data_IF_488254081623
#
_entry.id   IF_488254081623
#
_cell.length_a   1.000
_cell.length_b   1.000
_cell.length_c   1.000
_cell.angle_alpha   90.00
_cell.angle_beta   90.00
_cell.angle_gamma   90.00
#
_symmetry.space_group_name_H-M   'P 1'
#
loop_
_entity.id
_entity.type
_entity.pdbx_description
1 polymer ?
#
# COMPACT_ATOMS: atom_id res chain seq x y z
N UNK A 1 24.11 -14.34 0.05
CA UNK A 1 23.45 -12.89 0.92
C UNK A 1 23.31 -11.90 0.07
N UNK A 2 21.85 -11.41 -0.67
CA UNK A 2 22.28 -9.94 -1.86
C UNK A 2 20.54 -9.47 -1.83
N UNK A 3 19.40 -10.70 -0.51
CA UNK A 3 18.50 -9.54 -1.18
C UNK A 3 17.75 -8.73 -0.27
N UNK A 4 18.29 -8.58 0.86
CA UNK A 4 18.14 -7.47 1.98
C UNK A 4 18.38 -5.49 1.42
N UNK A 5 19.28 -6.20 0.81
CA UNK A 5 19.58 -4.52 -0.26
C UNK A 5 18.81 -3.85 -1.35
N UNK A 6 17.86 -4.63 -2.07
CA UNK A 6 17.14 -4.19 -2.73
C UNK A 6 15.53 -3.99 -1.94
N UNK A 7 15.33 -4.67 -0.97
CA UNK A 7 14.28 -3.64 0.02
C UNK A 7 14.29 -2.32 0.21
N UNK A 8 15.52 -2.38 1.00
CA UNK A 8 16.05 -0.98 2.14
C UNK A 8 16.05 -0.27 0.81
N UNK A 9 16.20 -0.07 -0.54
CA UNK A 9 16.90 0.41 -1.43
C UNK A 9 15.55 1.49 -2.05
N UNK A 10 14.55 -0.11 -1.83
CA UNK A 10 13.25 0.90 -2.42
C UNK A 10 12.25 1.48 -1.30
N UNK A 11 12.83 1.41 0.04
CA UNK A 11 12.64 2.53 0.97
C UNK A 11 12.94 3.51 0.75
N UNK A 12 14.46 3.80 0.30
CA UNK A 12 15.01 4.89 -0.23
C UNK A 12 14.59 5.28 -1.06
N UNK A 13 14.01 5.15 -2.37
CA UNK A 13 14.14 5.63 -3.46
C UNK A 13 12.27 6.85 -3.32
N UNK A 14 11.43 5.81 -2.87
CA UNK A 14 10.11 6.11 -2.50
C UNK A 14 10.22 7.37 -1.29
N UNK A 15 11.14 7.00 -0.11
CA UNK A 15 11.48 8.37 0.63
C UNK A 15 12.37 9.83 0.18
N UNK A 16 13.20 9.28 -0.69
CA UNK A 16 13.85 10.32 -1.95
C UNK A 16 12.84 11.15 -2.46
N UNK A 17 12.20 10.40 -2.97
CA UNK A 17 10.87 10.91 -3.78
C UNK A 17 9.84 11.84 -3.17
N UNK A 18 9.43 11.06 -2.09
CA UNK A 18 9.06 11.55 -1.30
C UNK A 18 9.03 12.94 -0.49
N UNK A 19 10.73 13.08 -0.26
CA UNK A 19 11.18 14.62 -0.18
C UNK A 19 11.02 15.10 -0.58
N UNK A 20 11.62 15.33 -2.25
CA UNK A 20 11.18 16.10 -3.31
C UNK A 20 10.16 16.33 -3.91
N UNK A 21 8.92 16.04 -3.76
CA UNK A 21 7.80 16.52 -4.05
C UNK A 21 7.18 17.19 -2.84
N UNK A 22 7.76 16.90 -1.53
CA UNK A 22 7.49 17.52 -0.34
C UNK A 22 7.81 19.18 -0.22
N UNK A 23 8.87 19.24 -0.96
CA UNK A 23 9.58 20.39 -0.95
C UNK A 23 8.83 21.32 -2.17
N UNK A 24 7.68 20.63 -2.73
CA UNK A 24 7.01 21.75 -3.74
C UNK A 24 5.62 21.87 -3.34
N UNK A 25 5.35 21.37 -2.11
CA UNK A 25 4.38 21.39 -1.24
C UNK A 25 4.69 22.13 -0.25
N UNK A 26 4.55 23.60 -0.53
CA UNK A 26 4.31 24.92 0.52
C UNK A 26 3.19 25.48 1.15
N UNK A 27 2.53 25.08 0.75
CA UNK A 27 0.68 25.91 1.08
C UNK A 27 -0.48 24.91 1.28
N UNK A 28 -0.88 25.33 2.18
CA UNK A 28 -1.95 24.40 2.28
C UNK A 28 -2.23 23.09 3.92
N UNK A 29 -3.05 22.74 3.85
CA UNK A 29 -3.18 21.80 5.04
C UNK A 29 -2.21 20.82 5.27
N UNK A 30 -1.14 19.91 4.35
CA UNK A 30 0.03 19.57 4.40
C UNK A 30 0.89 19.87 4.43
N UNK A 31 1.12 21.32 4.45
CA UNK A 31 2.17 22.00 4.56
C UNK A 31 2.99 22.33 6.15
N UNK A 32 2.08 21.49 6.67
CA UNK A 32 2.15 21.58 8.34
C UNK A 32 2.83 20.29 8.56
N UNK A 33 3.22 19.19 8.19
CA UNK A 33 3.48 17.83 8.17
C UNK A 33 5.17 17.53 8.29
N UNK A 34 5.80 16.80 8.30
CA UNK A 34 6.84 16.22 8.38
C UNK A 34 6.76 16.73 6.56
N UNK A 35 8.07 16.85 5.94
CA UNK A 35 8.38 17.31 4.51
C UNK A 35 8.41 15.76 3.80
N UNK A 36 8.97 14.77 4.36
CA UNK A 36 8.33 13.48 3.63
C UNK A 36 7.25 12.87 3.58
N UNK A 37 6.24 12.95 4.39
CA UNK A 37 4.94 12.68 4.92
C UNK A 37 4.49 14.05 4.01
N UNK A 38 4.52 14.85 3.53
CA UNK A 38 3.50 15.52 2.39
C UNK A 38 3.88 14.78 0.70
N UNK A 39 4.75 14.48 0.83
CA UNK A 39 4.93 13.91 -0.63
C UNK A 39 4.30 12.08 -0.59
N UNK A 40 4.71 11.58 0.46
CA UNK A 40 4.52 9.97 0.57
C UNK A 40 2.99 10.02 -0.46
N UNK A 41 1.76 10.62 -0.13
CA UNK A 41 0.24 10.36 -0.81
C UNK A 41 0.67 10.68 -2.43
N UNK A 42 1.82 11.10 -2.81
CA UNK A 42 1.49 11.84 -4.38
C UNK A 42 2.22 10.44 -4.68
N UNK A 43 3.01 9.90 -4.32
CA UNK A 43 3.99 8.52 -4.57
C UNK A 43 3.33 7.52 -4.72
N UNK A 44 2.25 7.43 -3.90
CA UNK A 44 1.67 5.94 -3.51
C UNK A 44 0.79 6.41 -4.69
N UNK A 45 0.00 7.61 -4.74
CA UNK A 45 -0.70 7.80 -5.69
C UNK A 45 -0.41 7.49 -7.11
N UNK A 46 0.55 7.93 -7.69
CA UNK A 46 1.52 7.54 -9.12
C UNK A 46 2.01 6.27 -9.19
N UNK A 47 2.85 5.49 -8.23
CA UNK A 47 2.29 3.87 -8.32
C UNK A 47 1.39 3.22 -7.99
N UNK A 48 0.34 3.76 -7.58
CA UNK A 48 -1.13 2.99 -7.12
C UNK A 48 -1.66 3.17 -8.61
N UNK A 49 -2.06 4.73 -9.22
CA UNK A 49 -2.39 4.36 -10.52
C UNK A 49 -1.46 3.75 -11.57
N UNK A 50 -0.31 3.55 -12.00
CA UNK A 50 0.43 2.93 -12.07
C UNK A 50 0.10 1.67 -12.18
N UNK A 51 0.59 0.71 -11.24
CA UNK A 51 -0.15 -0.40 -10.82
C UNK A 51 -1.60 -1.02 -11.48
N UNK A 52 -2.18 0.02 -10.81
CA UNK A 52 -4.18 -0.28 -11.31
C UNK A 52 -4.50 -0.77 -12.44
N UNK A 53 -3.26 0.74 -13.71
CA UNK A 53 -3.25 0.64 -15.16
C UNK A 53 -2.47 -0.85 -15.59
N UNK A 54 -1.72 -1.48 -15.51
CA UNK A 54 -0.99 -2.90 -15.66
C UNK A 54 -2.11 -3.76 -14.92
N UNK A 55 -2.82 -3.81 -13.82
CA UNK A 55 -3.76 -5.10 -13.52
C UNK A 55 -5.50 -4.85 -14.61
N UNK A 56 -5.48 -3.60 -14.60
CA UNK A 56 -7.03 -3.57 -16.02
C UNK A 56 -6.60 -3.78 -16.84
N UNK A 57 -4.70 -3.91 -17.65
CA UNK A 57 -4.49 -4.58 -18.35
C UNK A 57 -4.45 -5.66 -18.46
N UNK A 58 -4.01 -6.50 -17.41
CA UNK A 58 -4.13 -7.90 -17.03
C UNK A 58 -5.69 -8.75 -17.23
N UNK A 59 -6.11 -7.88 -16.50
CA UNK A 59 -8.00 -8.30 -16.22
C UNK A 59 -8.44 -8.83 -17.86
N UNK A 60 -8.02 -7.88 -18.54
CA UNK A 60 -9.12 -7.78 -19.76
C UNK A 60 -8.12 -8.34 -20.86
N UNK A 61 -6.85 -9.28 -20.68
CA UNK A 61 -6.28 -10.35 -21.58
C UNK A 61 -6.53 -11.45 -20.84
N UNK A 62 -6.97 -11.80 -19.40
CA UNK A 62 -7.18 -13.09 -18.93
C UNK A 62 -8.57 -13.37 -19.17
N UNK A 63 -8.24 -14.87 -19.78
CA UNK A 63 -9.09 -15.84 -20.03
C UNK A 63 -10.10 -15.80 -17.91
N UNK A 64 -11.27 -16.42 -18.79
CA UNK A 64 -12.79 -16.62 -17.62
C UNK A 64 -12.35 -17.96 -16.39
N UNK A 65 -11.06 -18.75 -16.47
CA UNK A 65 -10.66 -19.49 -15.54
C UNK A 65 -9.63 -18.63 -14.41
N UNK A 66 -9.18 -17.65 -14.78
CA UNK A 66 -8.46 -16.85 -14.19
C UNK A 66 -8.54 -15.28 -13.61
N UNK A 67 -9.94 -15.05 -14.25
CA UNK A 67 -10.39 -13.83 -13.89
C UNK A 67 -10.95 -13.44 -12.16
N UNK A 68 -11.45 -14.48 -11.78
CA UNK A 68 -11.89 -14.14 -10.29
C UNK A 68 -10.80 -14.14 -9.41
N UNK A 69 -9.53 -14.84 -9.64
CA UNK A 69 -8.01 -14.92 -8.73
C UNK A 69 -7.46 -13.81 -8.74
N UNK A 70 -7.66 -13.34 -10.61
CA UNK A 70 -6.89 -11.75 -10.55
C UNK A 70 -7.45 -10.69 -10.22
N UNK A 71 -9.02 -11.00 -9.84
CA UNK A 71 -9.72 -9.46 -9.02
C UNK A 71 -9.56 -9.69 -7.58
N UNK A 72 -9.37 -11.09 -7.26
CA UNK A 72 -8.90 -11.16 -5.49
C UNK A 72 -7.75 -10.58 -5.66
N UNK A 73 -6.54 -10.69 -6.25
CA UNK A 73 -5.37 -10.33 -5.98
C UNK A 73 -5.51 -8.70 -6.23
N UNK A 74 -6.52 -8.30 -7.05
CA UNK A 74 -6.65 -6.98 -7.07
C UNK A 74 -7.04 -6.46 -5.66
N UNK A 75 -8.33 -6.77 -5.56
CA UNK A 75 -9.07 -6.52 -3.94
C UNK A 75 -7.59 -6.65 -3.13
N UNK A 76 -7.07 -7.78 -2.86
CA UNK A 76 -5.83 -7.44 -1.88
C UNK A 76 -5.00 -6.38 -1.56
N UNK A 77 -4.31 -5.94 -2.98
CA UNK A 77 -3.57 -4.92 -3.34
C UNK A 77 -4.20 -3.77 -2.77
N UNK A 78 -5.43 -3.49 -3.35
CA UNK A 78 -6.49 -2.10 -2.98
C UNK A 78 -6.57 -2.43 -1.51
N UNK A 79 -6.79 -3.04 -1.30
CA UNK A 79 -6.99 -3.19 0.64
C UNK A 79 -5.63 -2.77 1.44
N UNK A 80 -4.34 -3.30 0.54
CA UNK A 80 -2.50 -2.53 1.20
C UNK A 80 -2.71 -1.38 0.99
N UNK A 81 -2.98 -0.91 0.15
CA UNK A 81 -2.78 0.66 0.01
C UNK A 81 -3.96 1.16 0.45
N UNK A 82 -5.40 0.90 0.97
CA UNK A 82 -6.24 1.55 1.74
C UNK A 82 -5.72 1.42 3.28
N UNK A 83 -5.06 0.40 3.87
CA UNK A 83 -5.03 0.51 5.24
C UNK A 83 -3.23 1.14 5.28
N UNK A 84 -2.69 0.91 3.86
CA UNK A 84 -1.26 1.84 4.08
C UNK A 84 -1.08 3.73 4.29
N UNK A 85 -2.30 3.77 3.39
CA UNK A 85 -1.77 5.10 2.32
C UNK A 85 -3.38 6.01 3.28
N UNK A 86 -4.45 4.96 3.38
CA UNK A 86 -5.71 5.71 3.43
C UNK A 86 -5.68 5.78 5.16
N UNK A 87 -5.23 4.85 5.76
CA UNK A 87 -5.72 5.07 7.43
C UNK A 87 -4.30 6.63 7.99
N UNK A 88 -3.38 6.28 7.11
CA UNK A 88 -2.53 7.60 7.37
C UNK A 88 -3.03 9.05 7.24
N UNK A 89 -3.57 8.98 6.39
CA UNK A 89 -4.43 10.48 5.67
C UNK A 89 -5.46 10.60 6.67
N UNK A 90 -6.32 9.81 6.74
CA UNK A 90 -7.69 9.73 7.76
C UNK A 90 -7.05 10.47 9.37
N UNK A 91 -5.77 9.76 9.67
CA UNK A 91 -5.04 10.03 11.01
C UNK A 91 -4.93 11.65 10.57
N UNK A 92 -3.78 12.22 9.46
CA UNK A 92 -3.04 13.42 9.58
C UNK A 92 -4.78 14.08 9.43
N UNK A 93 -5.80 14.16 8.88
CA UNK A 93 -7.17 14.70 8.56
C UNK A 93 -7.61 14.59 10.27
N UNK A 94 -7.65 13.83 10.82
CA UNK A 94 -8.67 13.97 12.36
C UNK A 94 -7.80 14.87 13.42
N UNK A 95 -6.01 14.63 13.11
CA UNK A 95 -5.40 15.56 13.76
C UNK A 95 -5.77 17.16 13.83
N UNK A 96 -6.39 17.52 12.39
CA UNK A 96 -5.95 18.72 11.67
C UNK A 96 -8.01 19.11 12.13
N UNK A 97 -8.88 18.52 12.41
CA UNK A 97 -10.21 18.81 12.73
C UNK A 97 -10.38 18.63 13.78
N UNK A 98 -9.63 17.90 15.21
CA UNK A 98 -10.11 17.40 16.34
C UNK A 98 -9.11 17.88 17.20
N UNK A 99 -9.43 18.96 18.40
CA UNK A 99 -8.50 19.58 19.08
C UNK A 99 -8.24 18.35 20.86
N UNK A 100 -8.67 17.20 20.63
CA UNK A 100 -9.20 16.51 21.92
C UNK A 100 -8.05 15.61 22.72
N UNK A 101 -8.29 15.03 23.37
CA UNK A 101 -7.03 14.08 24.08
C UNK A 101 -6.73 12.84 22.98
N UNK A 102 -5.51 13.17 22.51
CA UNK A 102 -4.55 12.10 20.84
C UNK A 102 -4.27 11.07 21.32
N UNK A 103 -3.48 10.88 22.70
CA UNK A 103 -3.00 9.37 22.89
C UNK A 103 -3.89 8.28 22.95
N UNK A 104 -4.99 8.24 22.83
CA UNK A 104 -6.37 7.12 22.83
C UNK A 104 -6.26 7.05 21.14
N UNK A 105 -6.68 7.45 20.78
CA UNK A 105 -7.19 7.62 19.43
C UNK A 105 -5.72 7.47 18.38
N UNK A 106 -4.66 8.11 18.51
CA UNK A 106 -3.30 7.51 17.98
C UNK A 106 -3.03 6.02 18.20
N UNK A 107 -3.57 5.52 19.26
CA UNK A 107 -3.06 4.31 19.60
C UNK A 107 -3.79 3.28 18.54
N UNK A 108 -4.91 3.56 18.86
CA UNK A 108 -6.23 2.52 17.84
C UNK A 108 -6.09 2.54 16.15
N UNK A 109 -5.84 4.02 16.04
CA UNK A 109 -5.21 4.02 14.33
C UNK A 109 -3.80 3.12 14.00
N UNK A 110 -2.55 3.59 14.63
CA UNK A 110 -1.34 2.71 14.45
C UNK A 110 -1.99 1.25 14.45
N UNK A 111 -2.71 0.71 15.69
CA UNK A 111 -3.14 -0.35 15.72
C UNK A 111 -4.13 -0.96 14.48
N UNK A 112 -4.91 -0.35 13.44
CA UNK A 112 -5.23 -0.64 12.82
C UNK A 112 -5.02 -0.70 11.14
N UNK A 113 -3.95 0.47 11.54
CA UNK A 113 -2.87 0.40 10.26
C UNK A 113 -2.00 -0.57 10.20
N UNK A 114 -1.25 -0.82 11.35
CA UNK A 114 -0.22 -1.94 11.29
C UNK A 114 -0.94 -3.14 11.02
N UNK A 115 -1.35 -3.30 11.81
CA UNK A 115 -2.91 -4.85 12.23
C UNK A 115 -3.55 -4.97 10.41
N UNK A 116 -3.66 -3.82 10.05
CA UNK A 116 -4.86 -3.56 8.91
C UNK A 116 -3.68 -4.04 7.20
N UNK A 117 -2.45 -3.38 7.59
CA UNK A 117 -1.32 -3.52 6.84
C UNK A 117 -0.80 -4.95 7.06
N UNK A 118 -0.37 -5.76 7.90
CA UNK A 118 -0.02 -6.94 8.48
C UNK A 118 -1.33 -8.66 8.13
N UNK A 119 -2.68 -8.17 7.94
CA UNK A 119 -4.02 -8.61 7.23
C UNK A 119 -3.73 -9.04 6.34
N UNK A 120 -3.46 -7.73 5.22
CA UNK A 120 -3.72 -7.31 4.12
C UNK A 120 -2.08 -8.30 3.52
N UNK A 121 -1.39 -8.03 3.43
CA UNK A 121 0.02 -8.89 3.27
C UNK A 121 -0.05 -9.83 3.51
N UNK A 122 -0.64 -10.85 4.77
CA UNK A 122 -0.87 -11.79 4.67
C UNK A 122 -1.54 -12.53 3.91
N UNK A 123 -2.80 -11.93 3.70
CA UNK A 123 -3.60 -12.23 2.66
C UNK A 123 -3.21 -12.41 1.12
N UNK A 124 -2.52 -11.48 0.58
CA UNK A 124 -1.67 -11.39 -0.62
C UNK A 124 -0.56 -12.59 -0.40
N UNK A 125 -0.10 -12.58 0.32
CA UNK A 125 1.28 -13.81 0.18
C UNK A 125 0.57 -15.39 1.06
N UNK A 126 -0.54 -15.35 1.42
CA UNK A 126 -1.57 -16.52 0.80
C UNK A 126 -1.89 -17.04 -0.22
N UNK A 127 -2.46 -16.20 -1.31
CA UNK A 127 -3.04 -15.82 -2.27
C UNK A 127 -1.48 -16.11 -3.43
N UNK A 128 -0.63 -15.32 -3.56
CA UNK A 128 0.36 -15.91 -3.72
C UNK A 128 0.92 -17.06 -4.00
N UNK A 129 0.90 -17.83 -3.05
CA UNK A 129 1.63 -19.38 -2.06
C UNK A 129 0.64 -20.26 -3.15
N UNK A 130 -1.15 -19.87 -2.74
CA UNK A 130 -1.96 -20.81 -3.37
C UNK A 130 -1.67 -21.01 -4.75
N UNK A 131 -1.78 -19.84 -5.58
CA UNK A 131 -1.47 -19.67 -7.30
C UNK A 131 0.12 -19.95 -7.95
N UNK A 132 1.12 -19.59 -6.96
CA UNK A 132 2.09 -20.23 -7.38
C UNK A 132 3.49 -20.72 -6.69
N UNK A 133 3.20 -21.68 -5.71
CA UNK A 133 3.26 -22.43 -4.60
C UNK A 133 3.51 -23.66 -5.72
N UNK A 134 4.59 -24.74 -5.03
CA UNK A 134 4.57 -26.06 -5.87
C UNK A 134 2.99 -26.75 -5.15
N UNK A 135 2.38 -26.94 -6.32
CA UNK A 135 1.36 -27.67 -6.28
C UNK A 135 1.55 -28.39 -7.66
N UNK A 136 2.76 -28.41 -8.76
CA UNK A 136 2.75 -29.60 -9.63
C UNK A 136 2.66 -30.40 -9.34
N UNK A 137 2.80 -31.19 -8.10
CA UNK A 137 3.35 -32.69 -7.89
C UNK A 137 2.13 -33.96 -7.88
N UNK A 138 1.01 -33.53 -7.52
CA UNK A 138 0.28 -33.99 -7.63
C UNK A 138 -1.36 -34.32 -9.07
N UNK A 139 -1.30 -33.16 -9.66
CA UNK A 139 -2.22 -32.70 -10.68
C UNK A 139 -2.60 -33.77 -12.03
N UNK A 140 -1.26 -34.58 -11.62
CA UNK A 140 -1.22 -36.06 -13.17
C UNK A 140 -1.21 -37.29 -12.64
N UNK A 141 -1.86 -37.50 -11.01
CA UNK A 141 -1.95 -39.25 -11.21
C UNK A 141 -3.48 -39.58 -10.97
#
# INVERSE_FOLDING_TARGET
>A
MTSSKLIDDFFEIHDALARQIGHLITTGPLSKLHIQSRGEPFVFLVFGVMLLSFMIAALRKTNQEFELDLKLLCISLLGFAFFGAGVDVAHGALDFFMSGPRDVLEGLFNILEEGGELATLSFFMAMCLAFFGPNEIERDR
#
